data_IF_811521572672
#
_entry.id   IF_811521572672
#
_cell.length_a   1.000
_cell.length_b   1.000
_cell.length_c   1.000
_cell.angle_alpha   90.00
_cell.angle_beta   90.00
_cell.angle_gamma   90.00
#
_symmetry.space_group_name_H-M   'P 1'
#
loop_
_entity.id
_entity.type
_entity.pdbx_description
1 polymer ?
#
# COMPACT_ATOMS: atom_id res chain seq x y z
N UNK A 1 -18.15 -0.49 3.21
CA UNK A 1 -17.78 -2.22 4.10
C UNK A 1 -16.12 -1.28 4.89
N UNK A 2 -16.07 -1.75 5.86
CA UNK A 2 -15.21 -1.37 6.93
C UNK A 2 -14.15 -2.53 5.93
N UNK A 3 -12.59 -1.68 6.00
CA UNK A 3 -11.47 -2.60 5.15
C UNK A 3 -10.54 -2.16 6.01
N UNK A 4 -10.15 -2.48 7.24
CA UNK A 4 -8.97 -2.47 8.32
C UNK A 4 -8.33 -3.57 7.72
N UNK A 5 -6.68 -3.48 8.31
CA UNK A 5 -5.75 -4.21 7.97
C UNK A 5 -4.27 -4.03 8.72
N UNK A 6 -3.29 -5.03 8.33
CA UNK A 6 -1.94 -4.93 8.56
C UNK A 6 -1.36 -5.32 7.14
N UNK A 7 -0.55 -4.35 6.46
CA UNK A 7 0.74 -4.94 5.69
C UNK A 7 2.21 -4.84 6.51
N UNK A 8 2.79 -5.60 5.96
CA UNK A 8 4.17 -5.83 6.32
C UNK A 8 5.28 -5.97 4.81
N UNK A 9 6.16 -5.88 4.43
CA UNK A 9 7.00 -6.32 3.90
C UNK A 9 8.31 -5.34 3.81
N UNK A 10 9.19 -5.66 2.52
CA UNK A 10 10.27 -5.62 2.57
C UNK A 10 10.56 -4.38 1.09
N UNK A 11 11.65 -3.63 1.01
CA UNK A 11 11.44 -2.65 0.06
C UNK A 11 12.92 -4.03 -0.62
N UNK A 12 12.60 -3.78 -2.06
CA UNK A 12 13.62 -5.31 -2.95
C UNK A 12 14.61 -4.48 -3.43
N UNK A 13 14.40 -3.29 -4.06
CA UNK A 13 15.01 -2.76 -4.96
C UNK A 13 14.78 -1.39 -4.94
N UNK A 14 15.81 -0.29 -5.23
CA UNK A 14 16.08 0.83 -4.88
C UNK A 14 16.74 1.46 -5.96
N UNK A 15 16.41 2.41 -6.95
CA UNK A 15 17.14 3.15 -7.98
C UNK A 15 16.59 4.62 -7.95
N UNK A 16 18.50 5.47 -8.20
CA UNK A 16 17.94 6.82 -8.04
C UNK A 16 17.50 7.17 -9.57
N UNK A 17 16.26 8.09 -9.35
CA UNK A 17 16.17 8.55 -10.91
C UNK A 17 16.74 9.65 -10.93
N UNK A 18 17.06 10.82 -10.24
CA UNK A 18 17.65 12.08 -10.08
C UNK A 18 17.99 12.34 -8.69
N UNK A 19 18.88 13.53 -8.55
CA UNK A 19 19.35 14.10 -6.96
C UNK A 19 18.38 13.96 -5.50
N UNK A 20 16.82 14.19 -5.96
CA UNK A 20 15.79 14.13 -5.26
C UNK A 20 14.90 12.65 -5.44
N UNK A 21 14.95 12.45 -6.48
CA UNK A 21 13.26 10.70 -6.85
C UNK A 21 14.74 9.58 -6.28
N UNK A 22 13.84 8.64 -5.54
CA UNK A 22 14.35 7.00 -5.78
C UNK A 22 13.35 6.55 -6.31
N UNK A 23 13.29 5.02 -7.33
CA UNK A 23 12.27 4.36 -8.06
C UNK A 23 12.45 3.03 -6.84
N UNK A 24 11.68 3.04 -6.20
CA UNK A 24 11.56 1.37 -4.99
C UNK A 24 10.57 0.49 -5.36
N UNK A 25 10.75 -0.64 -5.23
CA UNK A 25 9.74 -1.86 -5.25
C UNK A 25 10.24 -2.65 -3.93
N UNK A 26 8.55 -3.19 -3.64
CA UNK A 26 8.63 -3.87 -2.50
C UNK A 26 7.97 -5.19 -2.94
N UNK A 27 8.17 -6.31 -2.13
CA UNK A 27 7.32 -7.03 -1.37
C UNK A 27 6.80 -7.34 -0.61
N UNK A 28 5.40 -7.05 -0.54
CA UNK A 28 4.07 -7.18 1.26
C UNK A 28 3.62 -8.02 1.17
N UNK A 29 2.54 -8.60 2.30
CA UNK A 29 1.90 -9.48 2.58
C UNK A 29 1.21 -8.72 4.17
N UNK A 30 0.06 -9.51 4.64
CA UNK A 30 -0.54 -9.30 5.50
C UNK A 30 -2.02 -10.04 5.71
N UNK A 31 -2.71 -9.11 6.51
CA UNK A 31 -4.36 -9.20 6.82
C UNK A 31 -5.29 -8.24 6.69
N UNK A 32 -6.35 -8.02 6.07
CA UNK A 32 -7.35 -7.59 6.06
C UNK A 32 -8.90 -7.92 5.84
N UNK A 33 -9.49 -6.86 6.47
CA UNK A 33 -10.86 -7.44 6.13
C UNK A 33 -11.39 -7.26 4.70
N UNK A 34 -12.55 -8.29 4.48
CA UNK A 34 -12.99 -8.39 3.08
C UNK A 34 -11.62 -9.58 2.29
N UNK A 35 -10.59 -8.97 2.12
CA UNK A 35 -9.38 -9.70 1.19
C UNK A 35 -8.95 -10.78 2.26
N UNK A 36 -9.03 -11.04 3.94
CA UNK A 36 -8.37 -11.89 4.25
C UNK A 36 -6.79 -11.79 4.29
N UNK A 37 -6.14 -13.09 4.00
CA UNK A 37 -4.64 -13.09 3.83
C UNK A 37 -3.99 -12.97 2.85
N UNK A 38 -3.59 -12.10 2.12
CA UNK A 38 -2.52 -11.20 1.04
C UNK A 38 -1.07 -11.48 0.93
N UNK A 39 -0.97 -11.48 -0.21
CA UNK A 39 0.37 -11.27 -0.72
C UNK A 39 0.61 -9.72 -1.78
N UNK A 40 1.66 -9.04 -1.49
CA UNK A 40 1.24 -7.96 -2.65
C UNK A 40 2.50 -7.82 -3.44
N UNK A 41 2.39 -6.77 -4.07
CA UNK A 41 3.69 -5.75 -4.51
C UNK A 41 3.16 -4.29 -4.47
N UNK A 42 4.53 -3.59 -4.43
CA UNK A 42 4.19 -1.87 -4.53
C UNK A 42 5.57 -1.44 -5.25
N UNK A 43 4.85 -0.58 -6.13
CA UNK A 43 6.27 0.36 -6.31
C UNK A 43 5.72 2.06 -6.48
N UNK A 44 6.76 2.65 -5.99
CA UNK A 44 6.50 3.99 -6.05
C UNK A 44 8.49 4.80 -5.81
N UNK A 45 7.88 6.18 -5.95
CA UNK A 45 8.82 6.96 -5.94
C UNK A 45 8.46 7.93 -4.70
N UNK A 46 9.96 7.73 -4.23
CA UNK A 46 10.22 8.94 -3.25
C UNK A 46 10.74 9.91 -3.19
N UNK A 47 10.23 11.06 -2.81
CA UNK A 47 11.44 12.44 -2.91
C UNK A 47 12.04 12.78 -1.59
N UNK A 48 13.56 12.04 -1.65
CA UNK A 48 14.11 12.43 -0.48
C UNK A 48 14.43 13.85 0.21
N UNK A 49 13.92 14.33 -0.71
CA UNK A 49 14.42 16.25 -0.48
C UNK A 49 13.12 16.50 0.17
N UNK A 50 12.14 16.19 0.13
CA UNK A 50 10.80 16.58 0.79
C UNK A 50 9.73 15.67 1.59
N UNK A 51 10.79 13.60 1.67
CA UNK A 51 9.72 13.14 2.08
C UNK A 51 8.15 12.81 1.18
N UNK A 52 7.88 13.32 0.76
CA UNK A 52 7.06 12.86 0.00
C UNK A 52 7.26 11.48 -1.01
N UNK A 53 6.10 11.03 -1.35
CA UNK A 53 6.07 9.77 -1.98
C UNK A 53 4.61 9.12 -3.38
N UNK A 54 4.80 8.91 -4.45
CA UNK A 54 3.83 8.58 -4.93
C UNK A 54 3.43 7.07 -5.64
N UNK A 55 2.96 6.18 -5.40
CA UNK A 55 2.81 5.08 -6.12
C UNK A 55 1.66 4.29 -6.60
N UNK A 56 1.88 2.81 -6.37
CA UNK A 56 0.86 1.82 -6.59
C UNK A 56 1.30 0.46 -5.81
N UNK A 57 0.04 -0.24 -6.06
CA UNK A 57 0.40 -1.57 -5.35
C UNK A 57 -0.82 -2.53 -5.90
N UNK A 58 -0.43 -3.78 -5.76
CA UNK A 58 -1.16 -4.97 -6.10
C UNK A 58 -1.38 -5.89 -4.71
N UNK A 59 -2.81 -6.09 -4.30
CA UNK A 59 -3.19 -6.70 -3.17
C UNK A 59 -3.61 -8.12 -3.66
N UNK A 60 -3.20 -9.33 -3.25
CA UNK A 60 -3.83 -10.89 -3.95
C UNK A 60 -4.20 -11.51 -2.79
N UNK A 61 -6.16 -11.82 -2.83
CA UNK A 61 -6.14 -12.43 -1.57
C UNK A 61 -5.50 -13.91 -1.86
N UNK A 62 -5.53 -15.06 -1.04
CA UNK A 62 -5.49 -16.57 -0.69
C UNK A 62 -6.20 -17.18 -1.94
N UNK A 63 -7.65 -16.23 -2.31
CA UNK A 63 -8.20 -17.16 -2.96
C UNK A 63 -7.93 -16.70 -4.56
N UNK A 64 -6.96 -15.74 -4.91
CA UNK A 64 -6.35 -15.40 -6.04
C UNK A 64 -7.33 -14.39 -6.41
N UNK A 65 -8.50 -13.83 -6.20
CA UNK A 65 -8.81 -12.16 -6.42
C UNK A 65 -7.91 -11.31 -5.92
N UNK A 66 -7.37 -10.22 -6.31
CA UNK A 66 -7.19 -9.11 -6.20
C UNK A 66 -7.78 -7.58 -6.21
N UNK A 67 -7.55 -6.39 -5.50
CA UNK A 67 -7.77 -5.25 -5.30
C UNK A 67 -5.80 -4.68 -6.01
N UNK A 68 -5.96 -3.37 -6.38
CA UNK A 68 -4.84 -2.48 -6.71
C UNK A 68 -5.76 -0.97 -6.94
N UNK A 69 -4.72 -0.14 -7.24
CA UNK A 69 -4.48 1.23 -6.76
C UNK A 69 -3.78 2.13 -6.84
N UNK A 70 -3.85 3.70 -7.06
CA UNK A 70 -2.43 3.90 -6.59
C UNK A 70 -2.76 4.38 -5.01
N UNK A 71 -1.53 5.54 -4.46
CA UNK A 71 -1.06 5.82 -3.69
C UNK A 71 -0.43 6.93 -3.11
N UNK A 72 -0.81 7.82 -2.49
CA UNK A 72 0.58 8.50 -2.30
C UNK A 72 0.70 9.43 -0.42
N UNK A 73 1.61 9.50 -0.16
CA UNK A 73 2.08 9.38 0.99
C UNK A 73 3.20 10.36 1.61
N UNK A 74 3.68 10.36 3.10
CA UNK A 74 4.90 11.20 3.60
C UNK A 74 5.50 10.49 4.70
N UNK A 75 6.63 10.74 4.74
CA UNK A 75 7.05 10.45 5.58
C UNK A 75 8.08 11.43 6.85
N UNK A 76 7.73 11.07 8.26
CA UNK A 76 8.46 12.18 9.49
C UNK A 76 9.55 11.05 9.99
N UNK A 77 10.59 12.11 10.09
CA UNK A 77 11.72 11.41 10.73
C UNK A 77 11.47 11.42 12.22
N UNK A 78 11.86 10.55 12.44
CA UNK A 78 11.80 9.59 13.99
C UNK A 78 13.17 10.44 14.81
N UNK A 79 13.35 9.74 15.61
CA UNK A 79 14.78 10.49 16.73
C UNK A 79 15.67 9.29 16.42
N UNK A 80 15.46 8.32 15.30
CA UNK A 80 16.04 6.89 14.58
C UNK A 80 16.44 6.77 13.66
N UNK A 81 18.32 7.59 13.44
CA UNK A 81 18.12 7.90 11.81
C UNK A 81 18.09 6.30 11.06
N UNK A 82 16.95 7.26 9.91
CA UNK A 82 17.21 6.09 8.75
C UNK A 82 15.26 5.25 9.30
N UNK A 83 15.10 5.71 9.80
CA UNK A 83 13.31 5.60 11.04
C UNK A 83 12.61 6.58 10.53
N UNK A 84 11.37 5.95 9.80
CA UNK A 84 10.29 7.11 9.53
C UNK A 84 8.69 6.78 10.50
N UNK A 85 8.16 7.54 10.27
CA UNK A 85 6.81 7.72 10.86
C UNK A 85 6.01 7.50 9.73
N UNK A 86 5.10 6.83 9.05
CA UNK A 86 4.35 7.41 7.63
C UNK A 86 2.90 7.77 8.00
N UNK A 87 2.75 8.40 6.78
CA UNK A 87 1.21 8.66 6.86
C UNK A 87 1.07 8.41 5.04
N UNK A 88 0.18 7.56 4.84
CA UNK A 88 -0.46 7.07 3.74
C UNK A 88 -1.83 7.50 3.36
N UNK A 89 -2.47 7.13 1.84
CA UNK A 89 -3.45 7.30 1.30
C UNK A 89 -3.58 6.60 0.62
N UNK A 90 -3.92 5.93 0.41
CA UNK A 90 -4.52 4.78 -0.92
C UNK A 90 -5.79 4.59 -1.73
N UNK A 91 -5.84 4.42 -2.24
CA UNK A 91 -7.32 4.07 -3.12
C UNK A 91 -7.24 3.13 -3.88
N UNK A 92 -8.35 2.09 -3.26
CA UNK A 92 -8.96 0.93 -4.64
C UNK A 92 -9.43 1.05 -5.77
N UNK A 93 -8.71 1.19 -7.09
CA UNK A 93 -9.43 1.97 -8.32
C UNK A 93 -9.85 0.68 -9.26
N UNK A 94 -8.90 -0.30 -8.77
CA UNK A 94 -8.95 -1.70 -9.80
C UNK A 94 -9.13 -2.96 -8.64
N UNK A 95 -9.84 -3.94 -8.96
CA UNK A 95 -10.09 -5.02 -8.51
C UNK A 95 -10.72 -6.26 -9.57
N UNK A 96 -10.61 -7.92 -9.13
CA UNK A 96 -10.71 -8.74 -9.75
C UNK A 96 -11.27 -9.84 -9.42
N UNK A 97 -11.82 -10.86 -9.74
CA UNK A 97 -12.97 -11.67 -9.21
C UNK A 97 -13.82 -11.37 -8.25
N UNK A 98 -14.24 -11.53 -6.81
CA UNK A 98 -15.15 -11.15 -6.17
C UNK A 98 -15.10 -9.38 -6.11
N UNK A 99 -13.71 -9.30 -6.19
CA UNK A 99 -13.47 -7.36 -5.79
C UNK A 99 -13.36 -6.74 -7.46
N UNK A 100 -14.27 -7.27 -8.29
CA UNK A 100 -14.73 -6.81 -9.55
C UNK A 100 -15.34 -5.38 -10.06
N UNK A 101 -15.13 -4.41 -10.33
CA UNK A 101 -15.23 -2.70 -9.37
C UNK A 101 -15.71 -2.47 -8.24
N UNK A 102 -14.87 -3.11 -7.18
CA UNK A 102 -14.47 -2.57 -6.35
C UNK A 102 -13.74 -1.28 -5.95
N UNK A 103 -14.68 -0.06 -5.30
CA UNK A 103 -13.71 0.82 -5.23
C UNK A 103 -13.58 1.32 -3.51
N UNK A 104 -12.36 1.76 -3.40
CA UNK A 104 -12.26 2.18 -1.45
C UNK A 104 -11.23 3.13 -1.67
N UNK A 105 -11.08 3.07 -0.33
CA UNK A 105 -9.58 4.19 0.36
C UNK A 105 -9.53 3.58 1.94
N UNK A 106 -8.47 3.87 1.98
CA UNK A 106 -7.74 3.48 3.46
C UNK A 106 -5.97 3.96 3.57
N UNK A 107 -6.22 4.49 4.71
CA UNK A 107 -4.97 5.08 5.99
C UNK A 107 -3.90 4.17 6.26
N UNK A 108 -2.76 4.47 5.65
CA UNK A 108 -1.95 3.23 6.04
C UNK A 108 -1.05 4.47 6.97
N UNK A 109 -0.73 3.99 8.57
CA UNK A 109 0.35 4.53 9.25
C UNK A 109 1.17 3.55 9.73
N UNK A 110 2.60 4.23 10.35
CA UNK A 110 3.33 3.13 11.14
C UNK A 110 4.91 3.41 10.57
N UNK A 111 5.58 2.62 10.71
CA UNK A 111 6.79 2.85 10.49
C UNK A 111 7.71 2.03 9.68
N UNK A 112 8.68 2.82 8.57
CA UNK A 112 9.38 2.61 7.75
C UNK A 112 11.06 2.22 8.02
N UNK A 113 11.18 1.22 8.08
CA UNK A 113 13.05 1.24 8.66
C UNK A 113 13.68 1.27 7.41
N UNK A 114 14.20 2.09 6.68
CA UNK A 114 14.79 2.19 6.06
C UNK A 114 15.88 1.42 5.55
N UNK A 115 16.81 1.71 6.89
CA UNK A 115 18.44 0.63 7.07
C UNK A 115 17.93 -0.86 7.07
N UNK A 116 16.42 -0.80 7.57
CA UNK A 116 16.67 -2.92 7.29
C UNK A 116 15.76 -3.04 6.02
N UNK A 117 14.84 -1.77 5.81
CA UNK A 117 14.39 -2.20 4.17
C UNK A 117 13.16 -2.56 4.61
N UNK A 118 12.85 -2.13 5.67
CA UNK A 118 11.45 -3.19 6.37
C UNK A 118 10.15 -1.92 6.62
N UNK A 119 8.91 -2.60 6.77
CA UNK A 119 8.21 -1.85 6.86
C UNK A 119 6.88 -2.47 7.64
N UNK A 120 5.96 -1.85 8.44
CA UNK A 120 4.45 -2.40 9.37
C UNK A 120 3.39 -1.68 9.20
N UNK A 121 2.93 -1.58 8.20
CA UNK A 121 1.50 -0.57 8.66
C UNK A 121 0.32 -1.04 8.75
N UNK A 122 -0.49 -0.85 9.74
CA UNK A 122 -1.35 -0.85 9.82
C UNK A 122 -2.66 -0.13 9.22
N UNK A 123 -3.78 -0.30 9.08
CA UNK A 123 -4.73 1.00 8.18
C UNK A 123 -5.83 0.89 8.94
N UNK A 124 -7.15 1.63 8.56
CA UNK A 124 -8.06 1.97 8.83
C UNK A 124 -8.93 2.54 7.18
N UNK A 125 -10.11 1.84 7.22
CA UNK A 125 -10.55 2.46 5.28
C UNK A 125 -11.48 1.62 4.92
N UNK A 126 -12.44 2.14 4.25
CA UNK A 126 -13.62 1.44 3.71
C UNK A 126 -13.34 1.02 2.05
N UNK A 127 -13.89 -0.39 1.70
CA UNK A 127 -13.99 -0.78 0.23
C UNK A 127 -15.86 -0.89 -0.07
N UNK A 128 -15.89 -0.38 -0.94
CA UNK A 128 -17.24 -0.93 -1.55
C UNK A 128 -17.69 -2.15 -1.78
N UNK A 129 -19.18 -2.74 -1.58
CA UNK A 129 -19.66 -3.78 -1.31
C UNK A 129 -19.34 -4.45 -2.56
N UNK A 130 -19.26 -5.85 -2.75
CA UNK A 130 -19.23 -6.18 -4.16
C UNK A 130 -21.06 -6.82 -4.16
N UNK A 131 -21.09 -6.83 -5.60
CA UNK A 131 -22.46 -7.54 -5.82
C UNK A 131 -23.44 -6.24 -6.04
N UNK A 132 -23.79 -5.91 -6.70
CA UNK A 132 -25.10 -4.70 -7.11
C UNK A 132 -24.81 -4.72 -8.82
N UNK A 133 -23.90 -5.70 -9.33
CA UNK A 133 -24.25 -5.78 -10.99
C UNK A 133 -25.51 -6.76 -10.89
N UNK A 134 -26.68 -5.23 -10.91
CA UNK A 134 -27.80 -6.42 -11.58
C UNK A 134 -27.66 -7.04 -12.95
N UNK A 135 -27.98 -8.29 -13.06
CA UNK A 135 -28.18 -9.40 -14.13
C UNK A 135 -29.05 -8.24 -15.09
N UNK A 136 -28.97 -8.20 -16.40
CA UNK A 136 -30.09 -8.12 -17.52
C UNK A 136 -30.68 -9.61 -17.82
#
# INVERSE_FOLDING_TARGET
MPFNGIVSGTIISTVPLDECHVLSEAVNGGNAMQLGRFNGTAEFVLNVCDLAYVGSYVFTGANGDSISGPFTGTLTPTPIPGVFDNNELAFITAGTGRFANATGTFNLGGQIDNNAGTFSLPWHGTISTVGSGRRP
#
